data_IF_863754773992
#
_entry.id   IF_863754773992
#
_cell.length_a   1.000
_cell.length_b   1.000
_cell.length_c   1.000
_cell.angle_alpha   90.00
_cell.angle_beta   90.00
_cell.angle_gamma   90.00
#
_symmetry.space_group_name_H-M   'P 1'
#
loop_
_entity.id
_entity.type
_entity.pdbx_description
1 polymer ?
#
# COMPACT_ATOMS: atom_id res chain seq x y z
N UNK A 1 19.36 1.07 -5.66
CA UNK A 1 17.98 0.43 -6.56
C UNK A 1 17.96 1.16 -7.50
N UNK A 2 17.63 0.49 -8.71
CA UNK A 2 17.00 1.52 -10.00
C UNK A 2 15.44 0.65 -9.67
N UNK A 3 13.98 2.04 -9.94
CA UNK A 3 13.15 1.40 -9.99
C UNK A 3 12.53 2.19 -11.08
N UNK A 4 11.78 1.87 -11.96
CA UNK A 4 11.21 2.53 -12.87
C UNK A 4 9.59 3.63 -13.18
N UNK A 5 9.50 4.42 -13.44
CA UNK A 5 8.12 4.91 -13.30
C UNK A 5 7.01 4.15 -12.87
N UNK A 6 6.56 3.23 -13.57
CA UNK A 6 5.24 2.04 -12.95
C UNK A 6 5.73 1.63 -11.71
N UNK A 7 7.04 1.29 -11.40
CA UNK A 7 7.09 1.14 -9.83
C UNK A 7 6.41 1.77 -8.84
N UNK A 8 7.45 3.36 -9.08
CA UNK A 8 6.64 4.48 -8.25
C UNK A 8 5.24 4.80 -8.44
N UNK A 9 4.51 4.41 -9.47
CA UNK A 9 2.73 4.75 -9.80
C UNK A 9 2.25 3.32 -9.12
N UNK A 10 2.85 2.23 -8.83
CA UNK A 10 2.34 0.94 -8.16
C UNK A 10 2.48 1.45 -7.02
N UNK A 11 3.16 1.86 -6.37
CA UNK A 11 3.47 2.39 -4.86
C UNK A 11 2.72 3.27 -4.28
N UNK A 12 2.97 4.48 -5.06
CA UNK A 12 2.13 5.79 -4.97
C UNK A 12 0.30 5.45 -4.84
N UNK A 13 -0.13 4.23 -5.77
CA UNK A 13 -1.36 3.51 -5.78
C UNK A 13 -1.62 3.32 -4.11
N UNK A 14 -0.50 1.99 -3.68
CA UNK A 14 -0.97 1.85 -2.89
C UNK A 14 -1.04 2.68 -1.49
N UNK A 15 0.07 3.21 -1.42
CA UNK A 15 0.43 4.48 -0.18
C UNK A 15 -0.77 5.22 -0.54
N UNK A 16 -1.63 5.65 -1.55
CA UNK A 16 -2.97 6.32 -1.41
C UNK A 16 -3.92 5.88 -0.32
N UNK A 17 -4.25 4.59 -0.91
CA UNK A 17 -4.88 3.82 -0.29
C UNK A 17 -4.75 3.58 1.54
N UNK A 18 -3.39 3.22 1.36
CA UNK A 18 -3.34 3.12 2.93
C UNK A 18 -3.61 4.43 3.98
N UNK A 19 -3.18 5.56 3.07
CA UNK A 19 -3.31 6.72 3.54
C UNK A 19 -4.95 7.01 4.18
N UNK A 20 -5.70 6.87 3.10
CA UNK A 20 -7.13 6.77 3.36
C UNK A 20 -7.97 6.01 4.55
N UNK A 21 -7.41 4.62 4.39
CA UNK A 21 -7.81 3.89 5.26
C UNK A 21 -7.50 4.12 6.61
N UNK A 22 -5.91 4.81 6.85
CA UNK A 22 -5.05 5.43 8.04
C UNK A 22 -6.02 6.55 8.46
N UNK A 23 -6.25 7.50 7.66
CA UNK A 23 -7.72 8.73 7.93
C UNK A 23 -8.99 8.15 8.04
N UNK A 24 -9.55 7.46 7.73
CA UNK A 24 -10.90 6.79 7.86
C UNK A 24 -10.61 6.43 9.64
N UNK A 25 -9.70 5.14 9.61
CA UNK A 25 -9.46 4.91 11.32
C UNK A 25 -9.39 5.98 11.90
N UNK A 26 -8.61 6.76 11.90
CA UNK A 26 -8.42 8.43 13.07
C UNK A 26 -9.60 8.55 13.16
N UNK A 27 -10.76 9.39 12.28
CA UNK A 27 -11.52 9.79 12.30
C UNK A 27 -12.65 9.25 13.12
N UNK A 28 -12.94 7.77 13.03
CA UNK A 28 -13.95 6.81 13.74
C UNK A 28 -12.79 6.05 15.02
N UNK A 29 -12.02 6.99 15.36
CA UNK A 29 -11.49 6.30 16.19
C UNK A 29 -12.40 5.60 17.76
N UNK A 30 -12.55 4.12 18.04
CA UNK A 30 -12.47 3.37 19.19
C UNK A 30 -14.02 2.85 18.63
N UNK A 31 -14.76 2.78 17.42
CA UNK A 31 -15.61 2.18 17.02
C UNK A 31 -14.89 0.71 16.02
N UNK A 32 -15.88 -0.16 15.93
CA UNK A 32 -15.58 -1.36 14.95
C UNK A 32 -15.03 -0.93 13.46
N UNK A 33 -15.79 0.50 13.17
CA UNK A 33 -15.04 0.53 11.43
C UNK A 33 -13.01 1.50 11.80
N UNK A 34 -12.81 2.03 12.60
CA UNK A 34 -11.97 1.87 13.29
C UNK A 34 -10.98 0.90 12.88
N UNK A 35 -11.17 -0.17 13.58
CA UNK A 35 -10.64 -1.57 13.81
C UNK A 35 -10.54 -2.00 12.35
N UNK A 36 -11.87 -2.19 11.69
CA UNK A 36 -11.41 -2.71 10.73
C UNK A 36 -10.76 -2.26 9.37
N UNK A 37 -10.69 -0.53 9.74
CA UNK A 37 -10.22 0.27 8.33
C UNK A 37 -8.17 0.12 8.58
N UNK A 38 -8.10 0.05 10.08
CA UNK A 38 -6.79 -0.70 10.70
C UNK A 38 -6.25 -1.75 10.15
N UNK A 39 -7.26 -3.22 10.21
CA UNK A 39 -7.07 -4.77 9.27
C UNK A 39 -6.69 -4.12 8.22
N UNK A 40 -7.41 -3.40 7.04
CA UNK A 40 -7.51 -3.14 6.13
C UNK A 40 -6.66 -2.72 5.49
N UNK A 41 -5.41 -1.73 6.28
CA UNK A 41 -4.61 -1.05 5.85
C UNK A 41 -3.08 -1.93 6.17
N UNK A 42 -2.90 -2.53 7.14
CA UNK A 42 -1.97 -3.76 7.27
C UNK A 42 -1.82 -4.39 5.98
N UNK A 43 -3.60 -5.08 5.89
CA UNK A 43 -3.27 -5.75 4.49
C UNK A 43 -2.80 -5.84 3.13
N UNK A 44 -3.62 -4.43 3.00
CA UNK A 44 -2.90 -3.14 1.69
C UNK A 44 -1.07 -2.98 1.86
N UNK A 45 -0.82 -3.23 3.26
CA UNK A 45 0.19 -2.54 2.94
C UNK A 45 1.14 -4.31 2.62
N UNK A 46 1.06 -5.37 3.10
CA UNK A 46 1.33 -6.50 2.78
C UNK A 46 1.16 -6.74 1.43
N UNK A 47 -0.24 -6.70 1.01
CA UNK A 47 -0.16 -6.73 -0.69
C UNK A 47 0.97 -5.93 -1.49
N UNK A 48 1.09 -4.68 -1.16
CA UNK A 48 1.70 -3.53 -1.33
C UNK A 48 3.17 -4.37 -1.61
N UNK A 49 3.56 -4.93 -0.99
CA UNK A 49 4.91 -5.82 -0.60
C UNK A 49 5.36 -6.11 -1.88
N UNK A 50 4.21 -7.36 -1.87
CA UNK A 50 4.47 -8.71 -2.63
C UNK A 50 4.25 -8.21 -4.36
N UNK A 51 3.37 -6.75 -4.34
CA UNK A 51 3.35 -6.65 -5.48
C UNK A 51 4.66 -5.82 -6.01
N UNK A 52 5.32 -5.15 -5.30
CA UNK A 52 6.39 -4.50 -5.25
C UNK A 52 7.66 -5.33 -5.88
N UNK A 53 7.63 -6.40 -4.66
CA UNK A 53 8.47 -7.43 -4.81
C UNK A 53 8.60 -8.36 -6.39
N UNK A 54 7.13 -8.17 -6.81
CA UNK A 54 6.82 -8.90 -8.13
C UNK A 54 7.00 -7.94 -9.02
N UNK A 55 7.42 -6.92 -9.27
CA UNK A 55 6.96 -6.26 -10.12
C UNK A 55 8.94 -6.31 -10.36
N UNK A 56 9.57 -5.98 -9.16
CA UNK A 56 11.09 -5.63 -9.47
C UNK A 56 11.77 -7.25 -9.71
N UNK A 57 11.38 -7.99 -9.31
CA UNK A 57 11.89 -9.57 -9.99
C UNK A 57 11.67 -9.56 -11.76
N UNK A 58 10.78 -8.86 -12.34
CA UNK A 58 10.17 -8.83 -13.48
C UNK A 58 10.55 -7.95 -14.31
N UNK A 59 10.60 -6.85 -13.77
CA UNK A 59 10.93 -5.75 -14.79
C UNK A 59 12.32 -5.48 -14.89
N UNK A 60 12.86 -5.48 -16.50
CA UNK A 60 14.04 -5.50 -16.63
C UNK A 60 14.45 -4.32 -16.32
N UNK A 61 13.42 -3.24 -16.13
CA UNK A 61 14.32 -1.57 -16.05
C UNK A 61 14.47 -1.86 -14.48
N UNK A 62 14.13 -2.54 -13.38
CA UNK A 62 14.18 -2.16 -12.41
C UNK A 62 15.02 -3.71 -11.73
N UNK A 63 16.09 -3.24 -10.61
CA UNK A 63 17.04 -3.80 -10.32
C UNK A 63 18.47 -2.59 -9.68
#
# INVERSE_FOLDING_TARGET
MKTCERFTDLKAGYERDITFLRNHAARHAGSTASKSSTRHALAVKQNMAKALTRHFTRCPLCG
#
